data_IF_901105788021
#
_entry.id   IF_901105788021
#
_cell.length_a   1.000
_cell.length_b   1.000
_cell.length_c   1.000
_cell.angle_alpha   90.00
_cell.angle_beta   90.00
_cell.angle_gamma   90.00
#
_symmetry.space_group_name_H-M   'P 1'
#
loop_
_entity.id
_entity.type
_entity.pdbx_description
1 polymer ?
#
# COMPACT_ATOMS: atom_id res chain seq x y z
N UNK A 1 4.24 26.45 -12.86
CA UNK A 1 4.69 24.48 -12.64
C UNK A 1 5.85 24.85 -12.00
N UNK A 2 5.84 24.93 -10.10
CA UNK A 2 6.34 24.81 -9.03
C UNK A 2 7.63 24.26 -9.46
N UNK A 3 8.83 24.08 -9.16
CA UNK A 3 9.51 23.76 -8.78
C UNK A 3 9.81 22.10 -8.27
N UNK A 4 9.64 20.85 -9.31
CA UNK A 4 9.65 19.72 -8.73
C UNK A 4 11.02 19.27 -8.10
N UNK A 5 11.02 19.44 -6.74
CA UNK A 5 11.94 19.44 -5.55
C UNK A 5 12.07 17.65 -5.97
N UNK A 6 13.10 16.96 -7.12
CA UNK A 6 12.64 15.74 -7.36
C UNK A 6 13.32 14.97 -5.98
N UNK A 7 14.27 16.14 -5.03
CA UNK A 7 14.25 15.15 -3.51
C UNK A 7 13.33 14.72 -3.02
N UNK A 8 11.94 15.34 -2.75
CA UNK A 8 11.10 14.74 -1.94
C UNK A 8 10.89 13.18 -2.78
N UNK A 9 10.24 12.98 -3.32
CA UNK A 9 10.03 11.46 -3.97
C UNK A 9 11.11 10.24 -4.28
N UNK A 10 12.75 11.10 -4.41
CA UNK A 10 13.80 10.05 -4.43
C UNK A 10 14.08 10.15 -2.76
N UNK A 11 13.43 10.87 -1.62
CA UNK A 11 13.94 10.20 -0.13
C UNK A 11 13.19 9.77 -0.02
N UNK A 12 11.50 9.80 0.15
CA UNK A 12 10.47 8.98 0.22
C UNK A 12 10.41 7.50 -0.67
N UNK A 13 11.10 7.16 -1.86
CA UNK A 13 11.50 5.59 -2.60
C UNK A 13 12.89 5.32 -1.98
N UNK A 14 13.42 5.48 -1.41
CA UNK A 14 14.79 5.46 -0.98
C UNK A 14 14.48 5.12 0.57
N UNK A 15 13.48 5.96 1.39
CA UNK A 15 13.12 5.30 2.82
C UNK A 15 12.12 3.66 2.30
N UNK A 16 11.40 3.72 1.48
CA UNK A 16 10.23 2.71 1.32
C UNK A 16 11.25 1.29 0.62
N UNK A 17 12.28 1.68 0.06
CA UNK A 17 12.65 0.85 -0.52
C UNK A 17 14.13 0.18 0.52
N UNK A 18 14.61 0.87 1.11
CA UNK A 18 15.73 1.07 2.24
C UNK A 18 14.72 -0.02 3.06
N UNK A 19 13.70 -0.14 3.58
CA UNK A 19 12.79 -0.29 4.32
C UNK A 19 12.39 -1.82 4.27
N UNK A 20 12.27 -2.18 2.66
CA UNK A 20 11.90 -3.30 2.31
C UNK A 20 12.63 -3.81 2.18
N UNK A 21 14.15 -4.04 2.11
CA UNK A 21 15.37 -5.06 1.78
C UNK A 21 15.48 -4.84 3.35
N UNK A 22 15.92 -4.29 4.17
CA UNK A 22 16.11 -4.83 5.54
C UNK A 22 14.95 -5.76 5.93
N UNK A 23 13.58 -5.27 5.73
CA UNK A 23 12.71 -6.53 6.10
C UNK A 23 13.30 -7.59 5.30
N UNK A 24 13.34 -7.92 4.04
CA UNK A 24 13.44 -8.70 3.32
C UNK A 24 15.28 -9.59 4.21
N UNK A 25 16.06 -9.02 3.86
CA UNK A 25 17.44 -9.57 4.59
C UNK A 25 16.78 -10.12 6.34
N UNK A 26 16.19 -9.43 7.16
CA UNK A 26 16.10 -9.96 8.28
C UNK A 26 15.40 -10.70 8.67
N UNK A 27 13.78 -11.02 7.81
CA UNK A 27 13.01 -11.73 7.87
C UNK A 27 13.34 -13.14 6.89
N UNK A 28 14.12 -12.73 5.93
CA UNK A 28 13.90 -13.83 4.33
C UNK A 28 12.35 -13.59 3.60
N UNK A 29 11.42 -12.64 3.97
CA UNK A 29 10.60 -12.52 3.35
C UNK A 29 10.10 -11.39 2.61
N UNK A 30 9.58 -11.27 1.52
CA UNK A 30 8.83 -10.10 1.19
C UNK A 30 7.93 -9.73 1.89
N UNK A 31 8.05 -7.97 1.60
CA UNK A 31 7.30 -7.13 2.16
C UNK A 31 6.34 -7.01 1.48
N UNK A 32 5.25 -7.54 2.07
CA UNK A 32 3.74 -7.40 1.90
C UNK A 32 2.85 -6.72 2.85
N UNK A 33 2.44 -5.58 3.03
CA UNK A 33 1.49 -4.77 3.46
C UNK A 33 0.40 -5.70 4.33
N UNK A 34 -0.34 -6.10 3.03
CA UNK A 34 -1.70 -7.40 3.50
C UNK A 34 -1.67 -8.38 4.12
N UNK A 35 -0.45 -8.87 3.96
CA UNK A 35 0.53 -10.12 4.63
C UNK A 35 0.60 -9.57 6.49
N UNK A 36 1.36 -8.65 6.11
CA UNK A 36 1.28 -8.04 7.90
C UNK A 36 0.68 -7.65 8.14
N UNK A 37 -0.06 -6.89 8.06
CA UNK A 37 -1.91 -6.61 8.39
C UNK A 37 -2.43 -8.04 8.95
N UNK A 38 -2.73 -8.42 8.26
CA UNK A 38 -3.38 -10.18 8.46
C UNK A 38 -2.69 -10.61 10.21
N UNK A 39 -0.67 -11.03 9.52
CA UNK A 39 -0.17 -11.38 10.52
C UNK A 39 -0.77 -10.86 11.78
N UNK A 40 -1.23 -9.45 11.76
CA UNK A 40 -1.01 -8.31 13.42
C UNK A 40 -2.09 -8.87 13.88
N UNK A 41 -3.55 -9.39 13.07
CA UNK A 41 -4.46 -9.23 13.18
C UNK A 41 -4.92 -11.22 13.87
N UNK A 42 -3.70 -12.22 13.28
CA UNK A 42 -3.80 -13.54 13.69
C UNK A 42 -4.49 -14.22 12.59
N UNK A 43 -4.79 -13.53 11.23
CA UNK A 43 -5.46 -14.25 10.83
C UNK A 43 -4.47 -15.35 9.73
N UNK A 44 -3.83 -15.62 9.47
CA UNK A 44 -2.81 -15.97 9.65
C UNK A 44 -2.23 -17.54 9.88
N UNK A 45 -3.06 -17.83 10.97
CA UNK A 45 -3.06 -19.18 11.62
C UNK A 45 -1.99 -19.66 12.36
N UNK A 46 -1.27 -18.63 12.22
CA UNK A 46 -0.07 -18.88 12.82
C UNK A 46 -0.35 -18.16 14.53
N UNK A 47 -1.84 -17.46 14.93
CA UNK A 47 -1.41 -16.28 15.98
C UNK A 47 -0.84 -15.24 15.50
N UNK A 48 -1.17 -13.79 16.19
CA UNK A 48 -0.82 -12.65 16.46
C UNK A 48 1.15 -12.41 16.35
N UNK A 49 1.34 -12.45 15.08
CA UNK A 49 2.62 -11.61 15.39
C UNK A 49 3.12 -10.96 15.75
N UNK A 50 4.18 -10.35 16.18
CA UNK A 50 4.25 -9.32 16.96
C UNK A 50 5.26 -8.73 16.18
N UNK A 51 5.91 -8.98 14.87
CA UNK A 51 6.39 -7.99 13.87
C UNK A 51 5.50 -7.74 13.09
N UNK A 52 3.86 -7.78 12.66
CA UNK A 52 3.06 -7.39 11.85
C UNK A 52 2.28 -6.66 12.95
N UNK A 53 2.46 -6.50 14.48
CA UNK A 53 1.42 -5.36 15.44
C UNK A 53 2.99 -4.51 15.09
N UNK A 54 4.01 -4.92 14.94
CA UNK A 54 4.85 -3.94 15.33
C UNK A 54 5.25 -3.16 13.73
N UNK A 55 4.41 -3.45 12.89
CA UNK A 55 4.59 -2.98 11.78
C UNK A 55 3.83 -2.06 11.12
N UNK A 56 2.78 -2.83 11.93
CA UNK A 56 0.96 -1.78 12.04
C UNK A 56 1.40 -0.51 13.15
N UNK A 57 1.98 -0.54 13.99
CA UNK A 57 2.11 0.41 15.25
C UNK A 57 3.08 1.37 14.60
N UNK A 58 4.11 1.04 13.40
CA UNK A 58 5.41 1.60 12.90
C UNK A 58 4.58 2.35 11.60
N UNK A 59 3.78 1.64 11.26
CA UNK A 59 2.85 3.01 10.02
C UNK A 59 2.26 3.45 10.57
N UNK A 60 1.05 3.49 11.65
CA UNK A 60 0.28 4.58 12.44
C UNK A 60 1.20 5.68 12.94
N UNK A 61 2.11 5.27 14.03
CA UNK A 61 2.38 6.37 14.85
C UNK A 61 3.40 6.93 14.04
N UNK A 62 4.09 6.47 12.44
CA UNK A 62 5.03 7.01 11.57
C UNK A 62 4.22 8.10 10.96
N UNK A 63 2.90 8.02 10.59
CA UNK A 63 1.59 8.75 10.28
C UNK A 63 1.45 9.72 10.93
N UNK A 64 0.61 9.16 12.41
CA UNK A 64 0.58 10.53 13.45
C UNK A 64 1.84 11.14 13.29
N UNK A 65 3.20 10.82 13.21
CA UNK A 65 4.32 11.73 13.87
C UNK A 65 4.21 12.60 12.67
N UNK A 66 4.16 12.32 11.46
CA UNK A 66 4.40 13.48 10.41
C UNK A 66 3.17 14.18 10.47
N UNK A 67 2.28 13.56 10.59
CA UNK A 67 0.96 14.60 10.91
C UNK A 67 1.48 15.84 11.85
N UNK A 68 1.88 15.80 12.90
CA UNK A 68 2.41 16.42 14.13
C UNK A 68 3.46 17.54 13.87
N UNK A 69 4.76 16.32 13.52
CA UNK A 69 5.70 17.08 13.35
C UNK A 69 6.42 17.71 11.65
N UNK A 70 5.89 17.48 10.41
CA UNK A 70 5.61 18.28 9.06
C UNK A 70 4.75 18.43 8.61
N UNK A 71 3.73 18.36 8.53
CA UNK A 71 2.83 18.99 8.17
C UNK A 71 1.34 18.74 8.82
N UNK A 72 0.48 19.48 9.10
CA UNK A 72 -1.03 19.06 8.94
C UNK A 72 -1.56 19.21 7.52
N UNK A 73 -1.96 17.64 6.93
CA UNK A 73 -2.72 17.04 5.84
C UNK A 73 -4.38 17.90 6.43
N UNK A 74 -4.48 18.96 5.16
CA UNK A 74 -5.74 18.99 5.18
C UNK A 74 -6.46 17.23 4.63
N UNK A 75 -7.70 16.91 5.39
CA UNK A 75 -7.89 15.65 5.08
C UNK A 75 -9.13 16.06 4.53
N UNK A 76 -9.29 16.56 2.89
CA UNK A 76 -10.87 16.60 2.42
C UNK A 76 -10.93 14.94 1.64
N UNK A 77 -12.16 14.46 2.96
CA UNK A 77 -12.81 13.42 2.26
C UNK A 77 -13.96 13.71 1.26
N UNK A 78 -13.89 13.41 0.54
CA UNK A 78 -14.76 13.87 -0.53
C UNK A 78 -15.86 12.69 -1.02
N UNK A 79 -15.28 11.58 -0.64
CA UNK A 79 -16.08 10.19 -0.98
C UNK A 79 -16.78 9.69 0.22
N UNK A 80 -18.29 8.99 0.10
CA UNK A 80 -19.11 8.57 0.84
C UNK A 80 -18.51 7.73 1.92
N UNK A 81 -19.02 7.52 2.98
CA UNK A 81 -18.91 6.63 4.06
C UNK A 81 -19.06 5.34 3.33
N UNK A 82 -20.19 4.76 2.40
CA UNK A 82 -19.99 3.32 1.81
C UNK A 82 -19.29 3.07 1.13
N UNK A 83 -18.82 4.46 0.10
CA UNK A 83 -18.18 3.66 -1.26
C UNK A 83 -16.88 3.36 -0.63
N UNK A 84 -15.92 3.66 0.58
CA UNK A 84 -14.97 4.00 1.70
C UNK A 84 -15.19 2.34 2.50
N UNK A 85 -15.83 1.70 2.71
CA UNK A 85 -16.60 0.58 3.35
C UNK A 85 -16.24 -0.68 2.05
N UNK A 86 -17.07 -0.41 0.90
CA UNK A 86 -17.15 -1.59 0.20
C UNK A 86 -15.87 -1.27 -0.64
N UNK A 87 -15.22 -0.18 -1.09
CA UNK A 87 -13.69 -0.14 -1.83
C UNK A 87 -12.67 -0.95 -1.03
N UNK A 88 -12.99 -0.90 0.30
CA UNK A 88 -11.78 -1.35 1.59
C UNK A 88 -11.88 -2.61 1.62
N UNK A 89 -13.41 -3.37 1.25
CA UNK A 89 -13.70 -4.66 1.38
C UNK A 89 -13.09 -5.28 -0.15
N UNK A 90 -13.28 -4.61 -1.29
CA UNK A 90 -13.54 -5.04 -2.26
C UNK A 90 -11.22 -5.21 -2.62
N UNK A 91 -10.70 -4.37 -1.84
CA UNK A 91 -9.39 -4.23 -1.93
C UNK A 91 -8.82 -5.33 -1.13
N UNK A 92 -9.22 -5.50 0.27
CA UNK A 92 -8.94 -6.50 1.52
C UNK A 92 -9.01 -8.09 0.54
N UNK A 93 -10.22 -8.25 -0.10
CA UNK A 93 -10.72 -9.63 -1.25
C UNK A 93 -9.57 -9.76 -2.36
N UNK A 94 -9.69 -8.75 -2.85
CA UNK A 94 -8.62 -8.99 -4.54
C UNK A 94 -7.02 -9.16 -3.68
N UNK A 95 -6.78 -8.11 -2.78
CA UNK A 95 -4.87 -8.69 -2.34
C UNK A 95 -5.02 -10.12 -1.52
N UNK A 96 -6.19 -10.75 -1.19
CA UNK A 96 -6.42 -12.14 -1.06
C UNK A 96 -5.95 -13.11 -2.17
N UNK A 97 -7.04 -12.80 -3.53
CA UNK A 97 -6.93 -13.78 -4.21
C UNK A 97 -6.01 -12.85 -5.44
N UNK A 98 -5.03 -11.89 -5.43
CA UNK A 98 -3.93 -12.09 -5.95
C UNK A 98 -2.78 -12.55 -5.68
N UNK A 99 -3.08 -13.17 -4.30
CA UNK A 99 -1.97 -13.41 -3.24
C UNK A 99 -0.82 -12.37 -3.07
N UNK A 100 -1.24 -11.21 -3.38
CA UNK A 100 -0.25 -9.95 -2.67
C UNK A 100 -0.90 -8.90 -2.64
N UNK A 101 -0.25 -7.57 -2.65
CA UNK A 101 -0.92 -6.49 -2.83
C UNK A 101 0.09 -5.31 -3.48
N UNK A 102 -0.40 -4.22 -3.78
CA UNK A 102 0.71 -3.37 -4.83
C UNK A 102 2.01 -3.15 -4.14
N UNK A 103 2.17 -3.07 -2.25
CA UNK A 103 3.17 -3.30 -2.40
C UNK A 103 4.46 -4.65 -2.41
N UNK A 104 3.39 -5.91 -2.10
CA UNK A 104 4.47 -6.58 -2.79
C UNK A 104 4.69 -6.73 -4.20
N UNK A 105 3.63 -7.14 -5.00
CA UNK A 105 4.27 -7.22 -6.52
C UNK A 105 4.56 -5.78 -7.00
N UNK A 106 4.39 -4.57 -6.68
CA UNK A 106 4.78 -3.75 -7.09
C UNK A 106 5.98 -3.32 -6.71
N UNK A 107 6.07 -3.00 -5.02
CA UNK A 107 7.49 -2.46 -4.65
C UNK A 107 8.38 -3.57 -4.99
N UNK A 108 8.61 -4.61 -4.02
CA UNK A 108 9.02 -5.97 -3.94
C UNK A 108 9.26 -6.28 -5.21
N UNK A 109 8.28 -7.26 -6.21
CA UNK A 109 8.44 -7.59 -7.34
C UNK A 109 8.74 -7.70 -8.36
N UNK A 110 8.59 -6.48 -8.19
CA UNK A 110 9.44 -5.45 -9.62
C UNK A 110 10.39 -5.16 -9.73
N UNK A 111 10.96 -4.85 -8.54
CA UNK A 111 12.74 -4.66 -8.01
C UNK A 111 13.25 -6.26 -8.29
N UNK A 112 12.78 -7.45 -8.16
CA UNK A 112 13.23 -8.36 -8.34
C UNK A 112 13.00 -9.16 -9.76
N UNK A 113 12.72 -8.38 -10.88
CA UNK A 113 12.23 -8.97 -11.68
C UNK A 113 11.34 -9.62 -11.90
N UNK A 114 10.03 -10.33 -11.04
CA UNK A 114 9.25 -11.56 -11.17
C UNK A 114 8.50 -11.13 -12.20
N UNK A 115 8.30 -12.19 -13.14
CA UNK A 115 7.17 -12.34 -14.21
C UNK A 115 5.96 -12.24 -13.61
N UNK A 116 5.27 -12.79 -12.72
CA UNK A 116 3.95 -12.68 -12.30
C UNK A 116 3.70 -11.60 -11.62
N UNK A 117 4.87 -11.12 -11.01
CA UNK A 117 4.70 -9.45 -10.43
C UNK A 117 4.61 -8.51 -11.43
N UNK A 118 5.22 -8.61 -12.03
CA UNK A 118 4.91 -7.33 -13.80
C UNK A 118 3.59 -7.74 -14.26
N UNK A 119 3.04 -9.00 -14.63
CA UNK A 119 1.62 -9.13 -15.05
C UNK A 119 0.96 -8.32 -13.79
N UNK A 120 0.54 -8.78 -12.65
CA UNK A 120 -0.28 -8.02 -11.38
C UNK A 120 0.00 -6.71 -11.41
N UNK A 121 0.40 -6.11 -11.33
CA UNK A 121 1.03 -5.05 -11.05
C UNK A 121 0.08 -3.85 -12.54
N UNK A 122 1.02 -4.81 -14.06
CA UNK A 122 0.46 -3.87 -14.59
C UNK A 122 -1.51 -4.17 -15.07
N UNK A 123 -2.06 -5.43 -14.36
CA UNK A 123 -3.30 -5.20 -13.94
C UNK A 123 -3.86 -4.64 -13.17
N UNK A 124 -3.67 -4.32 -12.18
CA UNK A 124 -3.67 -3.24 -10.99
C UNK A 124 -4.21 -1.93 -11.55
N UNK A 125 -2.42 -1.49 -12.20
CA UNK A 125 -2.85 -0.64 -12.36
C UNK A 125 -3.83 0.29 -13.58
N UNK A 126 -4.14 -1.24 -14.60
CA UNK A 126 -4.83 -0.84 -15.53
C UNK A 126 -6.32 -0.69 -15.63
N UNK A 127 -6.87 -1.57 -14.03
CA UNK A 127 -8.12 -1.73 -12.99
C UNK A 127 -8.15 -0.51 -13.31
N UNK A 128 -7.34 -0.21 -12.10
CA UNK A 128 -7.13 1.65 -11.27
C UNK A 128 -7.22 2.38 -12.31
N UNK A 129 -7.23 2.57 -13.26
CA UNK A 129 -7.28 3.92 -14.73
C UNK A 129 -8.48 3.76 -15.00
N UNK A 130 -8.86 2.47 -15.46
CA UNK A 130 -9.97 2.00 -16.28
C UNK A 130 -11.63 2.57 -14.76
N UNK A 131 -11.02 1.73 -13.82
CA UNK A 131 -12.00 2.55 -12.91
C UNK A 131 -12.25 4.46 -12.17
N UNK A 132 -11.48 4.43 -12.27
CA UNK A 132 -11.05 6.40 -12.73
C UNK A 132 -11.75 6.57 -13.40
N UNK A 133 -10.98 5.94 -14.18
CA UNK A 133 -11.95 6.66 -15.79
C UNK A 133 -13.74 6.78 -15.68
N UNK A 134 -14.08 5.55 -15.90
CA UNK A 134 -15.62 5.28 -15.27
C UNK A 134 -16.35 6.33 -14.54
N UNK A 135 -15.53 6.22 -13.45
CA UNK A 135 -16.20 6.89 -12.05
C UNK A 135 -16.14 8.29 -12.41
N UNK A 136 -15.12 9.03 -12.75
CA UNK A 136 -15.20 10.27 -12.85
C UNK A 136 -15.50 10.75 -14.00
N UNK A 137 -15.56 10.12 -15.35
CA UNK A 137 -15.65 11.15 -16.34
C UNK A 137 -17.22 10.20 -17.08
N UNK A 138 -17.72 9.13 -17.04
CA UNK A 138 -18.84 8.45 -17.31
C UNK A 138 -19.78 8.17 -16.62
N UNK A 139 -19.78 8.61 -15.01
CA UNK A 139 -20.91 8.30 -14.13
C UNK A 139 -20.85 9.77 -13.16
N UNK A 140 -19.78 10.37 -13.01
CA UNK A 140 -20.04 12.01 -12.81
C UNK A 140 -19.88 11.83 -11.00
N UNK A 141 -19.22 10.40 -10.27
CA UNK A 141 -19.48 9.96 -9.28
C UNK A 141 -18.13 10.57 -8.59
N UNK A 142 -17.67 11.62 -8.23
CA UNK A 142 -16.12 11.53 -7.81
C UNK A 142 -16.14 13.63 -7.27
#
# INVERSE_FOLDING_TARGET
MSDLSFIWPLSGGLLIGLSAAIYLLLNGRIAGISGLAASAVGWTGSGISPLGVGFLVGILGGAAAAFTLLRHAEFAITASPPLLVVGGLLVGFGTRLGSGCTSGHGVCGLARLSPRSIVATATFMIVAAATVFITRHLMGVA
#
